data_IF_848720568135
#
_entry.id   IF_848720568135
#
_cell.length_a   1.000
_cell.length_b   1.000
_cell.length_c   1.000
_cell.angle_alpha   90.00
_cell.angle_beta   90.00
_cell.angle_gamma   90.00
#
_symmetry.space_group_name_H-M   'P 1'
#
loop_
_entity.id
_entity.type
_entity.pdbx_description
1 polymer ?
#
# COMPACT_ATOMS: atom_id res chain seq x y z
N UNK A 1 -14.85 -14.33 -3.50
CA UNK A 1 -14.62 -15.17 -3.35
C UNK A 1 -13.42 -15.13 -1.97
N UNK A 2 -13.00 -16.18 -1.24
CA UNK A 2 -12.36 -16.11 -0.06
C UNK A 2 -10.96 -15.32 -0.61
N UNK A 3 -10.29 -16.21 -1.65
CA UNK A 3 -9.22 -15.18 -2.37
C UNK A 3 -9.03 -14.31 -2.51
N UNK A 4 -9.87 -13.33 -2.61
CA UNK A 4 -10.49 -11.81 -2.70
C UNK A 4 -10.02 -11.18 -1.39
N UNK A 5 -10.71 -11.75 -0.51
CA UNK A 5 -10.66 -11.24 1.10
C UNK A 5 -10.05 -11.41 1.55
N UNK A 6 -9.03 -12.07 1.26
CA UNK A 6 -7.18 -12.43 1.28
C UNK A 6 -6.41 -11.64 0.79
N UNK A 7 -6.87 -11.26 -0.54
CA UNK A 7 -6.16 -10.10 -1.32
C UNK A 7 -6.28 -8.91 -0.88
N UNK A 8 -7.49 -8.12 -0.32
CA UNK A 8 -7.46 -6.87 0.48
C UNK A 8 -7.07 -6.84 1.35
N UNK A 9 -7.20 -8.00 2.56
CA UNK A 9 -6.30 -8.04 3.91
C UNK A 9 -4.91 -8.07 3.74
N UNK A 10 -4.19 -8.57 2.76
CA UNK A 10 -2.64 -8.19 2.09
C UNK A 10 -2.48 -7.53 1.92
N UNK A 11 -3.58 -6.96 0.72
CA UNK A 11 -2.99 -5.79 0.13
C UNK A 11 -3.23 -4.49 0.77
N UNK A 12 -4.17 -4.80 1.73
CA UNK A 12 -4.42 -3.20 3.21
C UNK A 12 -3.21 -3.28 3.76
N UNK A 13 -2.58 -4.58 4.18
CA UNK A 13 -1.68 -4.17 5.57
C UNK A 13 -0.57 -4.24 4.85
N UNK A 14 -0.12 -4.67 3.56
CA UNK A 14 1.00 -3.96 2.73
C UNK A 14 1.16 -2.50 2.54
N UNK A 15 -0.12 -1.96 1.78
CA UNK A 15 0.20 -0.69 2.01
C UNK A 15 0.18 0.30 3.63
N UNK A 16 -0.26 0.11 4.43
CA UNK A 16 -0.25 0.12 5.49
C UNK A 16 1.15 0.30 6.42
N UNK A 17 2.00 -0.94 5.92
CA UNK A 17 3.22 -1.13 6.51
C UNK A 17 4.33 -0.01 5.28
N UNK A 18 3.77 0.45 4.51
CA UNK A 18 4.54 0.92 3.52
C UNK A 18 4.12 2.60 3.93
N UNK A 19 2.91 2.94 4.01
CA UNK A 19 3.35 4.34 4.20
C UNK A 19 3.87 4.69 5.94
N UNK A 20 3.78 3.71 6.61
CA UNK A 20 4.18 4.03 8.21
C UNK A 20 5.99 4.18 7.73
N UNK A 21 6.76 2.93 7.16
CA UNK A 21 7.74 3.19 6.14
C UNK A 21 8.39 4.28 5.66
N UNK A 22 7.56 5.09 4.49
CA UNK A 22 7.43 6.18 4.32
C UNK A 22 6.99 7.38 4.75
N UNK A 23 6.65 6.98 6.30
CA UNK A 23 6.48 8.47 7.42
C UNK A 23 7.76 8.27 7.94
N UNK A 24 8.68 7.45 8.37
CA UNK A 24 9.94 7.01 9.24
C UNK A 24 10.85 7.98 7.79
N UNK A 25 10.72 6.94 6.58
CA UNK A 25 12.21 7.87 5.89
C UNK A 25 11.86 9.18 5.74
N UNK A 26 10.67 9.56 5.69
CA UNK A 26 10.39 10.99 5.32
C UNK A 26 11.29 11.83 6.78
N UNK A 27 11.13 11.70 7.62
CA UNK A 27 11.30 12.55 8.58
C UNK A 27 12.95 11.75 9.07
N UNK A 28 13.33 10.98 8.95
CA UNK A 28 14.78 10.59 8.73
C UNK A 28 15.37 11.81 7.58
N UNK A 29 14.57 12.17 6.14
CA UNK A 29 15.18 13.19 5.17
C UNK A 29 15.03 14.09 5.61
N UNK A 30 14.04 14.64 6.17
CA UNK A 30 13.65 16.09 6.71
C UNK A 30 14.44 16.67 8.03
N UNK A 31 15.22 15.63 8.52
CA UNK A 31 16.27 16.28 9.09
C UNK A 31 17.34 17.22 8.38
N UNK A 32 17.62 16.92 7.42
CA UNK A 32 18.33 17.45 6.03
C UNK A 32 17.87 17.94 5.29
N UNK A 33 16.53 18.35 5.00
CA UNK A 33 15.74 19.42 3.79
C UNK A 33 14.60 19.41 4.42
N UNK A 34 14.89 20.66 4.72
CA UNK A 34 13.76 21.04 6.03
C UNK A 34 11.90 21.84 4.92
N UNK A 35 12.75 21.93 3.75
CA UNK A 35 11.91 22.21 2.67
C UNK A 35 10.70 21.21 2.05
N UNK A 36 11.09 20.20 2.31
CA UNK A 36 10.51 18.30 1.97
C UNK A 36 9.10 18.71 2.38
N UNK A 37 7.76 18.62 1.50
CA UNK A 37 6.60 18.64 2.35
C UNK A 37 6.14 17.19 2.37
N UNK A 38 5.38 16.75 3.08
CA UNK A 38 4.67 15.13 3.26
C UNK A 38 3.68 14.86 2.26
N UNK A 39 4.26 13.84 1.98
CA UNK A 39 2.90 13.06 1.02
C UNK A 39 1.17 13.63 0.84
N UNK A 40 0.80 13.98 0.15
CA UNK A 40 -0.44 14.57 0.14
C UNK A 40 -1.72 13.51 0.42
N UNK A 41 -2.47 14.27 1.23
CA UNK A 41 -3.47 13.13 1.46
C UNK A 41 -3.77 12.47 0.02
N UNK A 42 -4.49 12.99 -0.98
CA UNK A 42 -4.86 12.18 -2.18
C UNK A 42 -4.26 11.35 -2.51
N UNK A 43 -2.73 11.51 -2.54
CA UNK A 43 -1.48 10.59 -2.75
C UNK A 43 -1.87 9.49 -2.04
N UNK A 44 -1.62 9.51 -0.55
CA UNK A 44 -1.48 8.86 0.23
C UNK A 44 -2.87 7.56 0.31
N UNK A 45 -4.37 7.69 -0.14
CA UNK A 45 -5.29 7.30 -0.70
C UNK A 45 -5.25 6.58 -1.71
N UNK A 46 -4.51 7.29 -2.95
CA UNK A 46 -4.24 6.22 -4.12
C UNK A 46 -3.29 5.33 -3.92
N UNK A 47 -2.47 5.43 -3.25
CA UNK A 47 -1.19 4.43 -2.45
C UNK A 47 -1.89 3.30 -1.83
N UNK A 48 -2.90 3.81 -1.24
CA UNK A 48 -3.51 2.47 -0.77
C UNK A 48 -4.52 1.90 -1.54
N UNK A 49 -5.20 2.39 -2.17
CA UNK A 49 -6.34 1.76 -3.32
C UNK A 49 -5.67 1.01 -3.66
N UNK A 50 -4.13 1.41 -4.63
CA UNK A 50 -3.80 0.78 -5.65
C UNK A 50 -3.08 -0.46 -4.64
N UNK A 51 -2.46 -0.84 -3.51
CA UNK A 51 -1.55 -1.77 -2.82
C UNK A 51 -3.27 -2.84 -2.60
N UNK A 52 -4.24 -1.91 -2.43
CA UNK A 52 -5.54 -3.05 -1.99
C UNK A 52 -5.99 -3.63 -3.74
N UNK A 53 -5.96 -2.72 -4.84
CA UNK A 53 -5.82 -3.40 -5.72
C UNK A 53 -5.02 -4.58 -6.65
N UNK A 54 -4.19 -4.30 -6.02
CA UNK A 54 -2.92 -5.55 -6.89
C UNK A 54 -3.38 -6.69 -5.93
N UNK A 55 -3.12 -6.42 -4.24
CA UNK A 55 -3.21 -7.69 -3.70
C UNK A 55 -4.84 -8.46 -4.05
N UNK A 56 -5.88 -7.35 -4.29
CA UNK A 56 -6.66 -8.40 -5.02
C UNK A 56 -6.86 -9.14 -6.24
N UNK A 57 -6.11 -8.23 -7.17
CA UNK A 57 -5.56 -8.76 -8.71
C UNK A 57 -4.53 -9.93 -8.58
N UNK A 58 -3.63 -9.95 -7.49
CA UNK A 58 -2.73 -11.58 -7.13
C UNK A 58 -3.27 -12.22 -6.67
N UNK A 59 -4.71 -12.55 -5.55
CA UNK A 59 -5.35 -13.56 -5.17
C UNK A 59 -6.87 -13.82 -5.88
N UNK A 60 -6.80 -13.17 -7.22
CA UNK A 60 -7.48 -13.23 -8.24
C UNK A 60 -7.05 -14.36 -9.43
N UNK A 61 -5.68 -13.90 -9.67
CA UNK A 61 -4.62 -15.16 -10.39
C UNK A 61 -4.67 -16.03 -9.89
N UNK A 62 -4.33 -16.41 -8.73
CA UNK A 62 -3.90 -17.13 -8.13
C UNK A 62 -5.13 -18.45 -7.69
N UNK A 63 -6.60 -17.76 -7.53
CA UNK A 63 -7.89 -18.46 -8.00
C UNK A 63 -8.16 -19.10 -9.51
N UNK A 64 -7.82 -18.32 -10.23
CA UNK A 64 -7.99 -18.67 -11.55
C UNK A 64 -7.07 -20.18 -11.96
N UNK A 65 -5.82 -19.99 -11.60
CA UNK A 65 -4.17 -21.32 -11.62
C UNK A 65 -5.07 -22.28 -11.02
N UNK A 66 -5.87 -22.25 -9.67
CA UNK A 66 -6.00 -23.85 -8.65
C UNK A 66 -7.37 -24.06 -9.31
N UNK A 67 -7.89 -23.47 -10.00
CA UNK A 67 -9.80 -23.88 -10.90
C UNK A 67 -9.31 -24.65 -12.33
#
# INVERSE_FOLDING_TARGET
GPFVAEGILQGGIGAIVALIALTIAFYFVRTKFTALTFLALPMAVILLLSGILLGCLGGYVVARRVR
#
